data_IF_376627048109
#
_entry.id   IF_376627048109
#
_cell.length_a   1.000
_cell.length_b   1.000
_cell.length_c   1.000
_cell.angle_alpha   90.00
_cell.angle_beta   90.00
_cell.angle_gamma   90.00
#
_symmetry.space_group_name_H-M   'P 1'
#
loop_
_entity.id
_entity.type
_entity.pdbx_description
1 polymer ?
#
# COMPACT_ATOMS: atom_id res chain seq x y z
N UNK A 1 12.53 -47.09 8.02
CA UNK A 1 11.09 -46.71 7.21
C UNK A 1 10.96 -45.54 7.42
N UNK A 2 9.73 -45.42 6.42
CA UNK A 2 9.61 -44.29 5.44
C UNK A 2 9.17 -43.14 5.58
N UNK A 3 9.59 -41.73 5.57
CA UNK A 3 9.08 -40.35 5.27
C UNK A 3 9.74 -40.33 4.53
N UNK A 4 9.98 -40.25 3.37
CA UNK A 4 10.37 -39.77 1.92
C UNK A 4 9.38 -39.32 1.26
N UNK A 5 8.58 -38.02 1.20
CA UNK A 5 7.82 -36.97 0.03
C UNK A 5 8.41 -35.05 0.18
N UNK A 6 9.11 -35.37 -0.15
CA UNK A 6 9.48 -34.32 -0.45
C UNK A 6 9.24 -34.09 -2.12
N UNK A 7 7.89 -33.14 -2.54
CA UNK A 7 7.73 -33.09 -3.62
C UNK A 7 8.88 -31.85 -3.83
N UNK A 8 9.68 -31.75 -4.64
CA UNK A 8 10.47 -30.32 -5.06
C UNK A 8 9.32 -30.14 -6.26
N UNK A 9 8.95 -28.58 -6.58
CA UNK A 9 8.56 -27.89 -7.69
C UNK A 9 9.84 -26.84 -7.44
N UNK A 10 10.18 -26.19 -8.66
CA UNK A 10 10.88 -25.80 -8.89
C UNK A 10 11.61 -24.35 -7.44
N UNK A 11 12.55 -24.60 -6.86
CA UNK A 11 13.62 -23.20 -6.77
C UNK A 11 13.70 -22.37 -5.08
N UNK A 12 12.44 -22.55 -4.89
CA UNK A 12 12.49 -21.86 -3.39
C UNK A 12 11.42 -22.19 -2.57
N UNK A 13 11.79 -22.69 -1.45
CA UNK A 13 11.02 -23.00 -0.63
C UNK A 13 10.41 -21.71 0.48
N UNK A 14 8.41 -21.66 0.47
CA UNK A 14 8.08 -20.57 0.66
C UNK A 14 7.73 -20.63 2.66
N UNK A 15 8.51 -19.38 2.93
CA UNK A 15 8.62 -19.30 4.06
C UNK A 15 8.51 -17.84 4.85
N UNK A 16 8.37 -17.78 6.04
CA UNK A 16 8.06 -15.94 6.15
C UNK A 16 8.90 -14.73 5.33
N UNK A 17 10.49 -15.25 5.58
CA UNK A 17 11.40 -14.79 5.06
C UNK A 17 11.78 -14.85 3.39
N UNK A 18 11.39 -15.77 2.69
CA UNK A 18 11.19 -16.02 1.35
C UNK A 18 11.44 -14.76 0.58
N UNK A 19 10.73 -14.16 0.80
CA UNK A 19 10.20 -12.80 0.15
C UNK A 19 11.30 -11.99 0.21
N UNK A 20 11.71 -11.82 1.49
CA UNK A 20 12.98 -10.76 1.58
C UNK A 20 14.48 -11.51 0.91
N UNK A 21 14.81 -13.16 1.05
CA UNK A 21 15.81 -13.29 0.57
C UNK A 21 15.69 -13.19 -1.13
N UNK A 22 14.44 -13.49 -1.57
CA UNK A 22 14.87 -12.74 -3.52
C UNK A 22 14.92 -11.36 -3.21
N UNK A 23 14.89 -10.81 -2.07
CA UNK A 23 15.36 -9.17 -2.31
C UNK A 23 16.69 -8.90 -2.07
N UNK A 24 17.37 -9.90 -1.67
CA UNK A 24 18.76 -9.85 -1.06
C UNK A 24 19.86 -9.26 -2.78
N UNK A 25 19.39 -10.24 -3.43
CA UNK A 25 20.19 -9.68 -4.63
C UNK A 25 20.29 -8.84 -5.38
N UNK A 26 19.11 -7.80 -4.80
CA UNK A 26 18.94 -5.99 -5.26
C UNK A 26 19.10 -5.39 -4.24
N UNK A 27 19.23 -5.63 -3.35
CA UNK A 27 20.03 -4.66 -2.44
C UNK A 27 21.56 -4.45 -2.11
N UNK A 28 21.39 -2.79 -2.12
CA UNK A 28 23.09 -2.58 -2.33
C UNK A 28 23.89 -2.61 -1.05
N UNK A 29 25.09 -2.76 -0.87
CA UNK A 29 25.84 -1.98 0.85
C UNK A 29 26.88 -1.12 -0.02
N UNK A 30 26.58 -0.30 0.22
CA UNK A 30 28.48 0.57 -0.14
C UNK A 30 29.49 0.96 1.03
N UNK A 31 29.02 0.38 2.07
CA UNK A 31 30.10 0.20 3.47
C UNK A 31 31.61 -0.08 2.55
N UNK A 32 32.67 0.36 2.56
CA UNK A 32 33.67 0.50 2.20
C UNK A 32 34.07 0.57 1.04
N UNK A 33 33.03 1.00 0.23
CA UNK A 33 33.22 0.96 -1.63
C UNK A 33 33.38 2.30 -1.84
N UNK A 34 34.16 2.45 -2.88
CA UNK A 34 34.19 3.91 -4.02
C UNK A 34 33.37 4.58 -4.22
N UNK A 35 32.94 5.85 -4.37
CA UNK A 35 31.69 6.26 -4.90
C UNK A 35 32.30 6.32 -6.49
N UNK A 36 31.14 5.79 -7.29
CA UNK A 36 31.41 5.52 -8.75
C UNK A 36 30.57 6.21 -9.11
N UNK A 37 30.13 6.52 -10.88
CA UNK A 37 29.22 6.56 -11.86
C UNK A 37 28.60 5.27 -11.83
N UNK A 38 27.13 5.58 -12.95
CA UNK A 38 26.51 4.64 -12.87
C UNK A 38 27.11 3.32 -13.98
N UNK A 39 28.43 3.69 -14.64
CA UNK A 39 29.17 3.28 -15.50
C UNK A 39 30.59 2.93 -14.47
N UNK A 40 30.53 2.94 -13.71
CA UNK A 40 31.53 1.87 -12.61
C UNK A 40 32.47 2.75 -12.65
N UNK A 41 32.51 4.33 -13.29
CA UNK A 41 34.35 4.80 -12.71
C UNK A 41 34.44 5.64 -11.60
N UNK A 42 35.29 5.68 -11.34
CA UNK A 42 35.50 6.67 -9.75
C UNK A 42 35.58 7.76 -9.67
N UNK A 43 34.95 8.38 -8.75
CA UNK A 43 34.44 9.76 -8.24
C UNK A 43 35.54 10.47 -7.41
N UNK A 44 36.32 11.54 -7.96
CA UNK A 44 37.53 12.15 -7.02
C UNK A 44 36.73 12.77 -6.24
N UNK A 45 35.80 14.15 -6.70
CA UNK A 45 35.24 15.19 -6.29
C UNK A 45 33.26 15.34 -6.85
N UNK A 46 33.00 15.70 -5.77
CA UNK A 46 31.62 15.65 -6.04
C UNK A 46 30.85 17.07 -5.24
N UNK A 47 32.06 17.75 -5.04
CA UNK A 47 31.50 19.31 -4.55
C UNK A 47 31.57 20.27 -5.44
N UNK A 48 31.96 20.13 -6.67
CA UNK A 48 32.75 20.59 -7.52
C UNK A 48 32.16 20.32 -8.93
N UNK A 49 31.50 20.95 -9.97
CA UNK A 49 31.38 20.82 -11.36
C UNK A 49 33.04 21.24 -12.16
N UNK A 50 33.39 20.78 -13.35
CA UNK A 50 34.64 20.95 -14.04
C UNK A 50 34.36 22.03 -14.63
N UNK A 51 35.12 23.51 -14.25
CA UNK A 51 35.04 24.49 -15.10
C UNK A 51 36.55 24.97 -15.87
N UNK A 52 36.16 25.75 -16.83
CA UNK A 52 36.99 26.36 -17.66
C UNK A 52 37.94 27.33 -16.85
N UNK A 53 38.91 26.68 -15.43
CA UNK A 53 38.95 27.49 -14.59
C UNK A 53 38.79 27.43 -13.43
N UNK A 54 39.31 28.14 -12.04
CA UNK A 54 38.62 28.18 -10.66
C UNK A 54 37.18 29.12 -11.15
N UNK A 55 37.24 29.87 -11.95
CA UNK A 55 35.96 30.50 -11.19
C UNK A 55 35.30 31.07 -12.60
N UNK A 56 35.26 30.02 -13.65
CA UNK A 56 34.67 29.83 -15.12
C UNK A 56 33.56 29.36 -15.29
N UNK A 57 32.99 29.30 -16.64
CA UNK A 57 31.78 28.68 -16.60
C UNK A 57 31.87 27.20 -16.72
N UNK A 58 30.92 26.46 -16.41
CA UNK A 58 31.22 24.70 -16.49
C UNK A 58 30.64 23.62 -17.80
N UNK A 59 31.96 23.13 -17.82
CA UNK A 59 32.00 22.29 -18.74
C UNK A 59 31.33 21.34 -19.54
N UNK A 60 30.94 21.09 -20.69
CA UNK A 60 29.44 20.39 -21.12
C UNK A 60 30.63 19.12 -21.34
N UNK A 61 32.06 18.47 -21.05
CA UNK A 61 31.98 17.29 -21.19
C UNK A 61 32.29 16.43 -19.47
N UNK A 62 31.69 17.66 -18.43
CA UNK A 62 31.68 16.56 -17.35
C UNK A 62 30.28 15.73 -17.17
N UNK A 63 30.66 14.46 -17.61
CA UNK A 63 30.40 13.69 -17.74
C UNK A 63 29.70 13.03 -16.10
N UNK A 64 30.05 13.60 -14.83
CA UNK A 64 29.86 13.15 -13.78
C UNK A 64 28.62 13.88 -13.59
N UNK A 65 28.74 15.01 -13.79
CA UNK A 65 28.16 16.13 -13.16
C UNK A 65 26.44 15.75 -14.39
N UNK A 66 26.45 15.58 -15.43
CA UNK A 66 25.25 15.24 -16.30
C UNK A 66 24.45 13.80 -15.92
N UNK A 67 25.40 13.04 -15.47
CA UNK A 67 25.33 11.99 -15.41
C UNK A 67 24.22 11.85 -13.80
N UNK A 68 24.58 12.31 -13.04
CA UNK A 68 23.99 12.50 -11.70
C UNK A 68 22.78 13.48 -11.59
N UNK A 69 22.85 14.68 -12.71
CA UNK A 69 21.69 15.53 -12.60
C UNK A 69 20.15 15.15 -13.39
N UNK A 70 20.89 13.78 -14.39
CA UNK A 70 20.29 13.54 -15.32
C UNK A 70 19.67 12.46 -14.53
N UNK A 71 19.53 11.69 -13.68
CA UNK A 71 19.22 10.95 -13.03
C UNK A 71 18.15 11.43 -11.96
N UNK A 72 18.87 12.86 -11.55
CA UNK A 72 17.84 13.59 -9.79
C UNK A 72 17.06 13.88 -10.53
N UNK A 73 16.83 14.30 -12.02
CA UNK A 73 16.05 15.33 -12.92
C UNK A 73 14.99 14.20 -13.15
N UNK A 74 14.70 12.85 -13.32
CA UNK A 74 14.08 11.32 -13.49
C UNK A 74 13.89 10.48 -12.68
N UNK A 75 14.06 11.22 -11.19
CA UNK A 75 13.39 10.49 -10.12
C UNK A 75 12.28 10.33 -9.82
N UNK A 76 11.20 11.16 -10.17
CA UNK A 76 10.03 11.13 -9.89
C UNK A 76 9.33 10.42 -11.56
N UNK A 77 8.30 9.35 -10.41
CA UNK A 77 7.41 8.10 -11.55
C UNK A 77 5.88 9.15 -11.49
N UNK A 78 4.90 9.05 -12.23
CA UNK A 78 3.78 9.33 -12.02
C UNK A 78 3.14 8.68 -10.60
N UNK A 79 2.42 9.35 -10.10
CA UNK A 79 1.62 8.83 -8.69
C UNK A 79 0.61 7.91 -9.13
N UNK A 80 -0.10 6.92 -8.13
CA UNK A 80 -1.30 6.40 -8.39
C UNK A 80 -2.33 7.57 -8.45
N UNK A 81 -3.34 7.03 -9.75
CA UNK A 81 -4.32 8.53 -10.22
C UNK A 81 -5.26 8.23 -8.46
N UNK A 82 -5.61 7.22 -7.56
CA UNK A 82 -6.16 7.22 -6.37
C UNK A 82 -5.17 6.15 -5.39
N UNK A 83 -5.27 6.23 -4.25
CA UNK A 83 -4.80 5.82 -3.04
C UNK A 83 -3.03 6.24 -3.56
N UNK A 84 -2.54 7.28 -3.84
CA UNK A 84 -1.14 7.99 -4.10
C UNK A 84 -0.72 8.08 -2.98
N UNK A 85 -1.02 8.81 -1.87
CA UNK A 85 -1.26 8.51 -0.68
C UNK A 85 -1.18 7.30 0.49
N UNK A 86 0.57 6.53 0.59
CA UNK A 86 0.32 5.56 1.42
C UNK A 86 1.26 5.05 1.61
N UNK A 87 1.33 3.94 2.83
CA UNK A 87 2.94 3.17 3.65
C UNK A 87 2.54 1.89 3.18
N UNK A 88 4.00 1.31 3.33
CA UNK A 88 3.71 -0.03 2.78
C UNK A 88 5.09 -1.03 3.84
N UNK A 89 4.58 -2.16 3.59
CA UNK A 89 5.25 -2.56 5.25
C UNK A 89 5.41 -4.21 4.94
N UNK A 90 6.36 -5.12 5.03
CA UNK A 90 6.41 -6.45 4.59
C UNK A 90 5.91 -7.49 6.31
N UNK A 91 5.90 -8.67 6.15
CA UNK A 91 5.32 -9.24 7.28
C UNK A 91 4.70 -11.00 6.49
N UNK A 92 4.28 -11.92 7.08
CA UNK A 92 3.78 -13.20 6.95
C UNK A 92 2.39 -13.27 7.11
N UNK A 93 1.44 -14.41 6.21
CA UNK A 93 0.40 -14.86 6.59
C UNK A 93 0.19 -16.22 6.67
N UNK A 94 -0.36 -16.78 7.73
CA UNK A 94 -0.79 -18.18 7.86
C UNK A 94 -2.11 -18.53 8.56
N UNK A 95 -2.58 -19.91 7.84
CA UNK A 95 -3.66 -19.66 7.76
C UNK A 95 -4.19 -20.80 9.18
N UNK A 96 -5.23 -20.70 9.72
CA UNK A 96 -4.91 -21.58 11.22
C UNK A 96 -5.27 -22.94 10.90
N UNK A 97 -6.06 -23.24 10.11
CA UNK A 97 -6.72 -24.76 9.80
C UNK A 97 -6.93 -24.62 7.94
N UNK A 98 -6.74 -25.74 7.32
CA UNK A 98 -6.74 -26.32 6.31
C UNK A 98 -8.34 -26.02 5.81
N UNK A 99 -8.06 -24.98 4.99
CA UNK A 99 -10.06 -24.48 4.05
C UNK A 99 -9.83 -25.37 2.55
N UNK A 100 -9.31 -26.63 2.81
CA UNK A 100 -9.64 -27.47 1.36
C UNK A 100 -11.11 -27.50 1.02
N UNK A 101 -12.03 -27.75 2.17
CA UNK A 101 -13.33 -27.82 1.87
C UNK A 101 -14.08 -27.08 1.17
N UNK A 102 -13.10 -25.52 1.05
CA UNK A 102 -13.59 -24.48 0.47
C UNK A 102 -12.97 -23.92 -1.01
N UNK A 103 -12.11 -24.25 -0.70
CA UNK A 103 -11.15 -23.55 -1.82
C UNK A 103 -9.99 -24.25 -1.64
N UNK A 104 -9.17 -24.40 -3.26
CA UNK A 104 -8.34 -25.37 -3.67
C UNK A 104 -6.86 -24.12 -3.26
N UNK A 105 -6.89 -22.97 -3.30
CA UNK A 105 -5.95 -22.02 -2.90
C UNK A 105 -4.56 -22.30 -2.44
N UNK A 106 -3.52 -22.80 -2.65
CA UNK A 106 -2.43 -23.14 -1.97
C UNK A 106 -2.17 -22.45 -0.44
N UNK A 107 -2.39 -20.85 -0.33
CA UNK A 107 -1.75 -20.44 1.05
C UNK A 107 -2.78 -20.83 1.99
N UNK A 108 -4.04 -21.03 1.74
CA UNK A 108 -4.62 -21.39 2.99
C UNK A 108 -4.61 -23.32 3.07
N UNK A 109 -4.07 -23.78 2.39
CA UNK A 109 -3.89 -25.44 2.33
C UNK A 109 -3.51 -25.62 3.78
N UNK A 110 -1.96 -25.56 4.47
CA UNK A 110 -1.13 -26.02 5.35
C UNK A 110 -1.33 -24.36 6.66
N UNK A 111 -1.32 -25.48 7.26
CA UNK A 111 -1.25 -24.37 8.80
C UNK A 111 0.15 -24.45 8.97
N UNK A 112 1.43 -25.28 8.68
CA UNK A 112 2.55 -25.01 8.83
C UNK A 112 3.48 -23.80 8.31
N UNK A 113 2.64 -23.60 7.18
CA UNK A 113 3.15 -22.56 5.84
C UNK A 113 3.06 -21.00 6.11
N UNK A 114 4.01 -20.28 6.67
CA UNK A 114 4.04 -19.01 6.34
C UNK A 114 4.21 -18.18 5.11
N UNK A 115 3.23 -17.80 4.64
CA UNK A 115 2.85 -17.01 2.88
C UNK A 115 3.57 -15.82 3.36
N UNK A 116 4.57 -15.43 2.42
CA UNK A 116 5.06 -13.82 2.63
C UNK A 116 3.97 -12.93 2.28
N UNK A 117 4.22 -11.81 2.67
CA UNK A 117 2.81 -10.49 2.40
C UNK A 117 3.49 -9.51 2.47
N UNK A 118 3.34 -8.32 1.59
CA UNK A 118 3.58 -6.88 1.02
C UNK A 118 2.23 -6.24 1.69
N UNK A 119 2.04 -5.29 2.72
CA UNK A 119 0.59 -4.88 2.77
C UNK A 119 0.85 -3.80 2.40
N UNK A 120 0.04 -2.54 1.73
CA UNK A 120 -0.25 -1.31 1.75
C UNK A 120 -1.57 -0.46 1.65
N UNK A 121 -0.97 0.12 3.01
CA UNK A 121 -1.81 1.31 3.52
C UNK A 121 -2.21 2.56 2.94
N UNK A 122 -3.47 3.28 2.41
CA UNK A 122 -3.45 4.36 1.78
C UNK A 122 -4.60 5.06 1.99
N UNK A 123 -4.33 6.28 2.01
CA UNK A 123 -5.99 7.10 1.68
C UNK A 123 -6.53 7.08 0.50
N UNK A 124 -7.59 7.76 -0.11
CA UNK A 124 -7.83 7.17 -1.31
C UNK A 124 -7.65 8.65 -2.76
N UNK A 125 -8.55 9.98 -2.17
CA UNK A 125 -8.03 10.94 -3.23
C UNK A 125 -6.84 12.15 -2.83
N UNK A 126 -6.33 12.09 -1.96
CA UNK A 126 -4.54 12.73 -1.59
C UNK A 126 -4.05 12.32 -2.64
N UNK A 127 -3.63 13.13 -3.26
CA UNK A 127 -2.08 13.13 -3.57
C UNK A 127 -0.86 12.50 -2.78
N UNK A 128 0.34 12.77 -3.06
CA UNK A 128 1.71 11.60 -2.54
C UNK A 128 1.86 12.39 -1.31
N UNK A 129 1.66 13.75 -1.60
CA UNK A 129 2.07 14.48 -0.56
C UNK A 129 1.14 14.91 0.53
N UNK A 130 -0.44 14.94 0.64
CA UNK A 130 -1.47 14.91 1.24
C UNK A 130 -1.17 14.06 3.00
N UNK A 131 -1.94 14.51 3.95
CA UNK A 131 -1.54 14.25 5.04
C UNK A 131 -2.88 13.28 5.62
N UNK A 132 -2.14 12.28 6.70
CA UNK A 132 -2.39 10.93 6.94
C UNK A 132 -3.75 10.80 7.56
N UNK A 133 -4.01 11.58 8.38
CA UNK A 133 -5.30 11.43 9.38
C UNK A 133 -6.29 12.61 8.65
N UNK A 134 -6.56 12.13 7.26
CA UNK A 134 -7.92 13.46 6.82
C UNK A 134 -9.45 11.96 7.14
N UNK A 135 -10.16 12.65 6.70
CA UNK A 135 -11.16 11.96 6.41
C UNK A 135 -11.58 11.97 5.18
N UNK A 136 -11.27 9.85 5.01
CA UNK A 136 -11.25 9.30 3.71
C UNK A 136 -11.28 7.92 3.95
N UNK A 137 -12.07 7.25 3.47
CA UNK A 137 -11.58 6.11 3.04
C UNK A 137 -10.20 5.34 3.54
N UNK A 138 -9.81 4.43 3.52
CA UNK A 138 -8.11 3.79 3.98
C UNK A 138 -8.48 2.63 2.94
N UNK A 139 -7.38 2.59 2.02
CA UNK A 139 -7.11 1.42 1.22
C UNK A 139 -6.08 0.28 2.09
N UNK A 140 -6.67 -1.01 2.11
CA UNK A 140 -6.27 -2.11 2.29
C UNK A 140 -5.37 -3.21 1.59
N UNK A 141 -4.16 -3.05 0.74
CA UNK A 141 -3.84 -3.80 -0.26
C UNK A 141 -3.29 -4.91 0.63
N UNK A 142 -3.26 -6.10 0.48
CA UNK A 142 -2.50 -7.16 0.57
C UNK A 142 -2.01 -8.43 -0.56
N UNK A 143 -0.79 -7.72 -0.74
CA UNK A 143 0.10 -9.05 -2.17
C UNK A 143 0.57 -10.34 -0.98
N UNK A 144 -0.34 -11.38 -1.33
CA UNK A 144 0.27 -13.18 -1.00
C UNK A 144 1.30 -13.36 -2.01
N UNK A 145 2.89 -13.80 -1.55
CA UNK A 145 3.81 -14.39 -2.43
C UNK A 145 3.27 -16.15 -2.39
N UNK A 146 2.36 -16.68 -2.89
CA UNK A 146 2.39 -17.84 -2.90
C UNK A 146 2.97 -18.73 -3.37
N UNK A 147 3.12 -20.06 -3.59
CA UNK A 147 3.53 -21.20 -4.32
C UNK A 147 2.68 -21.04 -5.88
N UNK A 148 1.61 -20.95 -5.99
CA UNK A 148 0.98 -21.04 -7.34
C UNK A 148 0.30 -19.34 -7.69
N UNK A 149 1.69 -18.76 -7.62
CA UNK A 149 1.04 -17.71 -8.46
C UNK A 149 1.14 -16.56 -7.27
N UNK A 150 1.12 -14.98 -7.07
CA UNK A 150 0.97 -13.96 -6.31
C UNK A 150 -0.45 -13.91 -6.38
N UNK A 151 -0.76 -13.73 -4.83
CA UNK A 151 -3.18 -13.53 -5.05
C UNK A 151 -2.83 -11.48 -4.53
N UNK A 152 -3.47 -11.04 -5.21
CA UNK A 152 -4.02 -9.69 -4.55
C UNK A 152 -4.99 -9.45 -3.81
N UNK A 153 -5.02 -9.15 -2.86
CA UNK A 153 -6.53 -9.08 -2.19
C UNK A 153 -6.32 -7.36 -1.70
N UNK A 154 -7.09 -6.63 -2.74
CA UNK A 154 -6.94 -5.40 -2.91
C UNK A 154 -7.92 -5.06 -1.94
N UNK A 155 -8.61 -4.19 -0.81
CA UNK A 155 -9.43 -3.90 0.21
C UNK A 155 -9.31 -2.22 0.54
N UNK A 156 -10.15 -1.69 1.57
CA UNK A 156 -10.95 -0.94 1.96
C UNK A 156 -10.80 -1.01 3.42
N UNK A 157 -10.86 -0.10 4.22
CA UNK A 157 -11.90 -0.20 5.65
C UNK A 157 -13.11 -0.11 5.88
N UNK A 158 -13.25 0.07 4.81
CA UNK A 158 -14.88 -0.19 4.43
C UNK A 158 -15.61 -1.18 4.00
N UNK A 159 -16.72 -1.87 4.40
CA UNK A 159 -17.34 -2.63 3.71
C UNK A 159 -17.86 -2.96 2.12
N UNK A 160 -18.14 -1.77 2.35
CA UNK A 160 -19.09 -1.12 0.51
C UNK A 160 -18.30 0.38 -0.43
N UNK A 161 -18.38 0.34 -1.41
CA UNK A 161 -18.21 1.66 -1.86
C UNK A 161 -19.38 2.11 -2.36
N UNK A 162 -18.22 3.42 -3.10
CA UNK A 162 -19.67 4.71 -3.60
C UNK A 162 -20.40 3.97 -4.08
N UNK A 163 -20.23 3.40 -5.68
CA UNK A 163 -20.81 2.79 -6.86
C UNK A 163 -20.86 1.96 -7.18
N UNK A 164 -22.08 1.45 -7.64
CA UNK A 164 -21.90 -0.30 -8.34
C UNK A 164 -21.32 -0.58 -9.31
N UNK A 165 -21.83 0.10 -10.26
CA UNK A 165 -20.80 -0.49 -11.52
C UNK A 165 -19.30 0.81 -11.50
N UNK A 166 -18.83 0.01 -12.14
CA UNK A 166 -17.52 0.66 -12.61
C UNK A 166 -16.87 1.77 -13.44
N UNK A 167 -18.23 1.25 -14.27
CA UNK A 167 -18.93 3.01 -15.29
C UNK A 167 -17.90 4.14 -14.98
N UNK A 168 -18.85 4.31 -13.45
CA UNK A 168 -19.12 5.72 -12.56
C UNK A 168 -17.41 5.66 -12.36
N UNK A 169 -16.62 5.03 -12.24
CA UNK A 169 -15.53 5.10 -10.90
C UNK A 169 -14.69 6.45 -11.86
N UNK A 170 -14.21 7.18 -12.58
CA UNK A 170 -14.04 8.34 -12.81
C UNK A 170 -14.91 9.63 -12.89
N UNK A 171 -16.03 9.41 -12.58
CA UNK A 171 -17.24 10.21 -12.52
C UNK A 171 -17.35 10.49 -10.67
N UNK A 172 -17.01 9.66 -9.91
CA UNK A 172 -17.11 9.72 -8.66
C UNK A 172 -15.47 10.38 -8.10
N UNK A 173 -14.66 9.50 -8.33
CA UNK A 173 -12.94 10.06 -8.52
C UNK A 173 -13.25 11.56 -8.74
N UNK A 174 -13.64 12.14 -9.96
CA UNK A 174 -13.18 13.48 -10.68
C UNK A 174 -14.04 14.50 -9.25
N UNK A 175 -15.71 13.62 -9.48
CA UNK A 175 -16.40 14.77 -7.95
C UNK A 175 -15.17 14.52 -6.73
N UNK A 176 -14.68 13.78 -6.31
CA UNK A 176 -13.99 13.70 -5.17
C UNK A 176 -12.74 14.20 -5.31
N UNK A 177 -12.03 14.45 -6.23
CA UNK A 177 -10.30 15.45 -6.16
C UNK A 177 -10.67 16.62 -6.07
N UNK A 178 -9.85 17.26 -6.44
CA UNK A 178 -9.86 18.63 -6.17
C UNK A 178 -10.28 18.95 -7.50
N UNK A 179 -10.77 20.04 -7.38
CA UNK A 179 -11.53 21.06 -8.72
C UNK A 179 -10.68 21.17 -9.83
N UNK A 180 -11.07 20.99 -10.81
CA UNK A 180 -9.99 21.24 -12.13
C UNK A 180 -9.63 22.71 -12.31
N UNK A 181 -10.67 23.46 -12.02
CA UNK A 181 -10.25 24.98 -12.71
C UNK A 181 -8.73 25.09 -11.53
N UNK A 182 -8.86 25.02 -10.00
CA UNK A 182 -8.06 25.11 -9.56
C UNK A 182 -7.05 24.50 -8.42
N UNK A 183 -7.71 22.92 -7.95
CA UNK A 183 -6.97 22.06 -7.62
C UNK A 183 -7.02 22.42 -6.15
N UNK A 184 -8.48 22.48 -5.82
CA UNK A 184 -8.86 22.93 -4.29
C UNK A 184 -9.93 22.05 -4.55
N UNK A 185 -10.41 21.40 -2.84
CA UNK A 185 -9.49 21.10 -2.14
C UNK A 185 -8.53 20.03 -2.24
N UNK A 186 -7.26 19.80 -1.73
CA UNK A 186 -6.44 18.96 -1.41
C UNK A 186 -7.26 17.64 -0.28
N UNK A 187 -7.29 16.46 -0.82
CA UNK A 187 -7.63 15.04 0.28
C UNK A 187 -8.56 15.39 1.21
N UNK A 188 -9.77 16.41 0.70
CA UNK A 188 -11.07 16.61 1.61
C UNK A 188 -12.07 16.24 0.56
N UNK A 189 -13.19 15.85 0.98
CA UNK A 189 -14.82 15.43 0.03
C UNK A 189 -15.70 17.01 0.84
N UNK A 190 -15.11 17.54 1.69
CA UNK A 190 -15.74 18.94 2.09
C UNK A 190 -15.97 20.01 0.71
N UNK A 191 -16.16 19.91 -0.55
CA UNK A 191 -16.25 20.85 -1.37
C UNK A 191 -18.05 20.64 -2.52
N UNK A 192 -17.89 21.23 -3.24
CA UNK A 192 -19.27 21.57 -4.05
C UNK A 192 -19.54 20.11 -4.99
N UNK A 193 -18.66 19.82 -6.01
CA UNK A 193 -18.53 19.04 -7.31
C UNK A 193 -18.72 17.58 -6.41
N UNK A 194 -18.08 17.19 -5.29
CA UNK A 194 -18.60 16.02 -4.21
C UNK A 194 -19.08 15.74 -3.91
N UNK A 195 -20.37 16.73 -3.34
CA UNK A 195 -21.96 16.89 -2.61
C UNK A 195 -22.57 16.78 -3.60
N UNK A 196 -22.71 17.55 -4.86
CA UNK A 196 -23.34 17.53 -5.98
C UNK A 196 -23.47 16.24 -6.69
N UNK A 197 -22.14 15.28 -6.61
CA UNK A 197 -22.40 13.97 -7.56
C UNK A 197 -22.95 13.00 -6.10
N UNK A 198 -23.02 13.15 -5.18
CA UNK A 198 -23.90 12.72 -3.61
C UNK A 198 -25.23 12.87 -3.95
N UNK A 199 -25.66 13.97 -4.05
CA UNK A 199 -27.53 14.44 -4.06
C UNK A 199 -27.88 13.51 -5.32
N UNK A 200 -26.90 13.80 -6.33
CA UNK A 200 -27.58 13.18 -7.62
C UNK A 200 -27.34 11.74 -7.82
N UNK A 201 -26.39 11.22 -7.32
CA UNK A 201 -26.28 9.43 -6.75
C UNK A 201 -26.43 8.87 -5.98
N UNK A 202 -28.15 8.37 -5.61
CA UNK A 202 -28.50 7.83 -4.20
C UNK A 202 -28.19 6.45 -3.86
N UNK A 203 -27.25 5.98 -4.78
CA UNK A 203 -26.19 4.58 -4.19
C UNK A 203 -25.35 4.59 -3.50
N UNK A 204 -24.76 5.88 -3.45
CA UNK A 204 -23.67 6.63 -2.71
C UNK A 204 -23.80 6.38 -1.20
N UNK A 205 -25.20 6.49 -1.03
CA UNK A 205 -25.72 6.65 1.02
C UNK A 205 -25.37 5.92 1.55
N UNK A 206 -25.33 4.76 1.53
CA UNK A 206 -24.63 3.84 2.31
C UNK A 206 -23.29 4.27 2.78
N UNK A 207 -22.30 4.14 1.57
CA UNK A 207 -20.68 4.41 1.64
C UNK A 207 -20.60 6.01 2.36
N UNK A 208 -21.55 6.97 1.96
CA UNK A 208 -21.68 8.43 3.02
C UNK A 208 -21.51 8.13 4.49
N UNK A 209 -22.43 7.64 4.82
CA UNK A 209 -22.91 7.32 6.09
C UNK A 209 -21.43 6.71 6.94
N UNK A 210 -20.90 5.80 6.35
CA UNK A 210 -19.45 4.95 6.85
C UNK A 210 -18.33 6.47 6.81
N UNK A 211 -18.11 7.10 5.28
CA UNK A 211 -17.26 8.29 5.41
C UNK A 211 -17.59 9.30 6.42
N UNK A 212 -18.54 9.70 6.77
CA UNK A 212 -19.16 10.50 7.81
C UNK A 212 -18.79 10.23 9.03
N UNK A 213 -18.80 8.83 9.47
CA UNK A 213 -18.95 8.46 10.66
C UNK A 213 -16.87 8.32 11.35
N UNK A 214 -16.86 8.07 12.43
CA UNK A 214 -15.38 8.20 12.68
C UNK A 214 -14.40 6.91 11.94
N UNK A 215 -15.19 5.89 11.23
CA UNK A 215 -14.21 4.67 10.55
C UNK A 215 -13.25 5.50 9.45
N UNK A 216 -13.85 6.87 8.97
CA UNK A 216 -13.13 7.24 7.85
C UNK A 216 -11.39 8.04 8.65
N UNK A 217 -11.57 7.98 10.09
CA UNK A 217 -10.47 8.96 10.55
C UNK A 217 -9.20 7.88 11.67
N UNK A 218 -9.28 6.85 11.13
CA UNK A 218 -8.72 5.79 12.35
C UNK A 218 -7.81 6.41 13.02
N UNK A 219 -7.43 5.41 13.90
CA UNK A 219 -6.28 6.45 15.15
C UNK A 219 -5.12 5.63 14.63
N UNK A 220 -5.35 4.38 14.24
CA UNK A 220 -3.79 4.14 13.29
C UNK A 220 -4.44 3.01 12.30
N UNK A 221 -3.47 2.72 11.36
CA UNK A 221 -3.54 1.20 10.23
C UNK A 221 -3.79 -0.02 10.82
N UNK A 222 -3.59 0.07 12.28
CA UNK A 222 -3.44 -1.32 12.82
C UNK A 222 -4.76 -1.15 13.75
N UNK A 223 -5.61 -0.39 13.78
CA UNK A 223 -6.61 -0.30 14.78
C UNK A 223 -8.14 -0.07 13.73
N UNK A 224 -7.98 -0.26 12.50
CA UNK A 224 -9.09 -0.62 11.12
C UNK A 224 -9.34 -1.73 10.80
N UNK A 225 -10.46 -1.73 10.42
CA UNK A 225 -11.08 -3.53 10.23
C UNK A 225 -10.49 -3.04 8.36
N UNK A 226 -10.62 -4.22 7.72
CA UNK A 226 -10.03 -4.53 6.30
C UNK A 226 -11.52 -5.18 5.89
N UNK A 227 -11.77 -5.06 4.29
CA UNK A 227 -12.63 -5.34 3.29
C UNK A 227 -12.31 -5.93 2.17
N UNK A 228 -12.30 -6.74 1.62
CA UNK A 228 -12.78 -7.13 0.42
C UNK A 228 -13.40 -6.59 -0.62
N UNK A 229 -14.72 -5.79 0.38
CA UNK A 229 -15.83 -5.17 -0.50
C UNK A 229 -16.85 -6.01 -1.44
N UNK A 230 -16.26 -6.84 -2.26
CA UNK A 230 -17.46 -7.65 -3.39
C UNK A 230 -17.02 -8.87 -2.62
N UNK A 231 -17.97 -9.60 -3.32
CA UNK A 231 -18.46 -11.33 -3.04
C UNK A 231 -17.39 -11.91 -4.25
N UNK A 232 -16.63 -12.51 -3.47
CA UNK A 232 -16.03 -13.60 -4.51
C UNK A 232 -16.61 -14.86 -4.51
N UNK A 233 -15.56 -16.05 -4.93
CA UNK A 233 -15.68 -17.58 -5.01
C UNK A 233 -14.80 -18.11 -4.72
N UNK A 234 -14.65 -18.71 -3.45
CA UNK A 234 -14.07 -19.94 -3.47
C UNK A 234 -14.38 -21.46 -3.92
N UNK A 235 -13.19 -22.03 -4.56
CA UNK A 235 -13.97 -22.99 -5.62
C UNK A 235 -12.94 -24.28 -4.93
N UNK A 236 -13.56 -25.15 -4.61
CA UNK A 236 -12.64 -26.17 -3.84
C UNK A 236 -12.02 -27.49 -4.91
N UNK A 237 -11.39 -28.58 -4.64
CA UNK A 237 -10.97 -29.49 -5.50
C UNK A 237 -12.11 -30.11 -6.11
N UNK A 238 -13.49 -30.41 -5.75
CA UNK A 238 -14.55 -30.74 -6.71
C UNK A 238 -14.79 -29.98 -7.60
N UNK A 239 -14.29 -28.98 -7.72
CA UNK A 239 -15.06 -27.85 -8.42
C UNK A 239 -16.41 -26.82 -7.69
N UNK A 240 -17.02 -27.45 -6.42
CA UNK A 240 -18.25 -26.82 -5.60
C UNK A 240 -17.60 -25.19 -5.32
N UNK A 241 -18.20 -24.40 -5.77
CA UNK A 241 -18.47 -22.93 -5.73
C UNK A 241 -19.09 -22.22 -4.38
N UNK A 242 -18.66 -21.68 -3.59
CA UNK A 242 -19.10 -20.92 -2.30
C UNK A 242 -18.70 -19.22 -2.66
N UNK A 243 -19.72 -18.55 -2.20
CA UNK A 243 -19.72 -16.91 -2.15
C UNK A 243 -18.95 -16.69 -1.15
N UNK A 244 -17.85 -15.54 -0.74
CA UNK A 244 -17.41 -15.09 -0.31
C UNK A 244 -16.79 -13.46 0.01
N UNK A 245 -17.24 -13.32 1.06
CA UNK A 245 -16.54 -11.62 1.54
C UNK A 245 -14.83 -11.73 2.33
N UNK A 246 -14.31 -10.78 1.82
CA UNK A 246 -12.82 -11.20 2.89
C UNK A 246 -12.85 -9.60 4.05
N UNK A 247 -12.37 -10.08 5.11
CA UNK A 247 -12.54 -9.16 6.32
C UNK A 247 -11.14 -9.60 7.19
N UNK A 248 -10.53 -8.13 7.26
CA UNK A 248 -9.63 -8.33 8.40
C UNK A 248 -9.80 -7.61 9.65
N UNK A 249 -9.54 -7.96 10.68
CA UNK A 249 -9.93 -8.23 12.11
C UNK A 249 -8.77 -7.58 12.88
N UNK A 250 -8.48 -6.22 13.25
CA UNK A 250 -6.98 -5.94 14.03
C UNK A 250 -7.20 -6.53 14.90
N UNK A 251 -5.96 -6.95 15.68
CA UNK A 251 -6.20 -7.57 16.94
C UNK A 251 -6.47 -6.52 18.74
N UNK A 252 -5.68 -5.79 17.82
CA UNK A 252 -5.66 -4.04 18.79
C UNK A 252 -7.20 -3.74 18.82
N UNK A 253 -8.27 -3.82 18.16
CA UNK A 253 -9.21 -3.46 17.87
C UNK A 253 -9.40 -2.83 17.09
N UNK A 254 -10.59 -1.57 16.69
CA UNK A 254 -11.25 -0.99 16.38
C UNK A 254 -10.85 0.42 17.02
N UNK A 255 -10.44 1.32 17.02
CA UNK A 255 -10.33 3.10 17.05
C UNK A 255 -10.66 3.78 16.25
N UNK A 256 -11.00 5.13 16.62
CA UNK A 256 -10.89 6.37 15.90
C UNK A 256 -10.35 7.65 16.77
N UNK A 257 -9.75 8.72 15.47
CA UNK A 257 -9.48 9.78 15.96
C UNK A 257 -11.08 10.55 16.30
N UNK A 258 -11.11 11.64 16.93
CA UNK A 258 -12.17 12.35 16.89
C UNK A 258 -11.94 13.80 15.25
N UNK A 259 -12.72 14.47 14.91
CA UNK A 259 -12.56 15.36 13.59
C UNK A 259 -11.58 16.61 14.07
N UNK A 260 -11.91 16.93 15.81
CA UNK A 260 -11.08 18.03 15.66
C UNK A 260 -9.64 17.97 15.71
N UNK A 261 -9.60 16.76 16.95
CA UNK A 261 -8.45 16.06 16.63
C UNK A 261 -7.79 15.27 15.34
N UNK A 262 -8.38 14.97 14.74
CA UNK A 262 -7.75 14.39 13.20
C UNK A 262 -7.60 15.78 12.57
N UNK A 263 -7.75 16.91 12.38
CA UNK A 263 -7.72 18.04 11.34
C UNK A 263 -6.53 18.47 12.12
N UNK A 264 -6.17 18.81 13.84
CA UNK A 264 -5.42 19.29 14.08
C UNK A 264 -3.71 19.15 13.90
N UNK A 265 -4.01 17.40 14.06
CA UNK A 265 -2.82 16.16 13.68
C UNK A 265 -2.30 16.05 12.26
N UNK A 266 -3.50 16.52 11.12
CA UNK A 266 -2.63 16.70 9.82
C UNK A 266 -1.83 18.15 9.53
N UNK A 267 -2.30 19.07 10.66
CA UNK A 267 -1.51 19.99 9.98
C UNK A 267 -0.08 19.59 11.16
N UNK A 268 -0.02 19.40 12.35
CA UNK A 268 1.22 18.74 13.42
C UNK A 268 1.87 17.69 12.80
N UNK A 269 1.34 16.60 12.29
CA UNK A 269 2.32 15.64 11.71
C UNK A 269 1.68 14.92 11.19
N UNK A 270 1.75 15.53 9.56
CA UNK A 270 1.04 14.64 8.16
C UNK A 270 1.23 13.32 8.26
N UNK A 271 2.18 12.81 8.73
CA UNK A 271 2.88 11.49 8.33
C UNK A 271 2.30 10.65 9.40
N UNK A 272 1.46 10.94 10.45
CA UNK A 272 1.24 10.17 11.43
C UNK A 272 0.90 8.87 11.28
N UNK A 273 -0.03 8.39 10.63
CA UNK A 273 -0.37 7.17 10.64
C UNK A 273 1.31 6.02 10.04
N UNK A 274 1.83 6.56 8.89
CA UNK A 274 3.23 6.47 8.43
C UNK A 274 3.90 6.24 9.34
N UNK A 275 4.25 7.13 10.72
CA UNK A 275 4.85 7.24 11.77
C UNK A 275 5.15 6.28 12.71
N UNK A 276 3.22 5.82 12.94
CA UNK A 276 3.09 4.69 13.53
C UNK A 276 3.44 3.56 13.70
N UNK A 277 2.99 3.13 12.32
CA UNK A 277 3.54 1.70 12.11
C UNK A 277 4.48 1.34 11.74
N UNK A 278 5.41 2.60 11.60
CA UNK A 278 7.22 2.10 11.13
C UNK A 278 7.31 2.04 12.58
N UNK A 279 7.25 3.06 13.26
CA UNK A 279 8.11 2.90 14.90
C UNK A 279 7.18 1.54 15.49
N UNK A 280 6.01 1.30 15.43
CA UNK A 280 5.42 -0.04 16.30
C UNK A 280 6.14 -1.02 15.67
N UNK A 281 6.67 -1.27 14.16
CA UNK A 281 7.32 -2.40 13.83
C UNK A 281 8.69 -2.44 14.42
N UNK A 282 9.58 -1.18 14.40
CA UNK A 282 10.98 -1.13 15.18
C UNK A 282 11.04 -1.25 16.54
N UNK A 283 9.83 -1.24 17.33
CA UNK A 283 9.49 -1.46 18.39
C UNK A 283 9.41 -2.72 19.10
N UNK A 284 9.02 -3.58 18.26
CA UNK A 284 8.53 -5.15 17.90
C UNK A 284 7.00 -5.21 18.17
N UNK A 285 6.11 -3.91 18.21
CA UNK A 285 4.90 -4.27 18.01
C UNK A 285 4.36 -4.65 16.95
N UNK A 286 4.36 -5.18 16.59
CA UNK A 286 3.39 -6.03 14.74
C UNK A 286 2.03 -5.46 14.66
N UNK A 287 1.94 -4.83 13.19
CA UNK A 287 0.69 -4.71 13.26
C UNK A 287 -0.05 -6.67 12.85
N UNK A 288 -1.24 -6.93 13.42
CA UNK A 288 -1.35 -8.27 13.72
C UNK A 288 -3.46 -8.50 13.20
N UNK A 289 -3.43 -8.99 12.17
CA UNK A 289 -4.69 -8.78 11.93
C UNK A 289 -5.62 -10.58 11.70
N UNK A 290 -6.57 -10.60 12.00
CA UNK A 290 -6.99 -12.30 11.52
C UNK A 290 -7.91 -12.33 10.34
N UNK A 291 -7.55 -12.95 9.29
CA UNK A 291 -8.43 -13.04 7.88
C UNK A 291 -9.50 -14.00 8.15
N UNK A 292 -11.46 -12.95 8.17
CA UNK A 292 -12.18 -13.73 8.30
C UNK A 292 -12.83 -14.20 6.29
N UNK A 293 -13.39 -14.75 6.20
CA UNK A 293 -14.53 -15.43 5.09
C UNK A 293 -15.69 -15.78 5.17
#
# INVERSE_FOLDING_TARGET
MKLDSTQKYNGSKIYEGSKNDQLETFRSNHTNQKLTTNQAVKVTNTDDSLKAGNRGPTLMEDFHFREKLTHFDHERIPERVVHARGFGVHGYFQVYESMKEYTKAKFLQNPSIKTPVFVRFSTVVGSRGSADTVRDARGFATKFYTEDGNYDLVGNNIPVFFIQDAIKFPDVVHALKPEPHNEIPQASAAHDTFWDFVVNTPETAHMIMWLLSDRAIPRSFRMMEGFGVNTFRFVNAEGKGRFVKFHWKPLLGVHSLVWDEAQKLAGKDPDYHRRDIWDAINMGEFPEYELGV
#
